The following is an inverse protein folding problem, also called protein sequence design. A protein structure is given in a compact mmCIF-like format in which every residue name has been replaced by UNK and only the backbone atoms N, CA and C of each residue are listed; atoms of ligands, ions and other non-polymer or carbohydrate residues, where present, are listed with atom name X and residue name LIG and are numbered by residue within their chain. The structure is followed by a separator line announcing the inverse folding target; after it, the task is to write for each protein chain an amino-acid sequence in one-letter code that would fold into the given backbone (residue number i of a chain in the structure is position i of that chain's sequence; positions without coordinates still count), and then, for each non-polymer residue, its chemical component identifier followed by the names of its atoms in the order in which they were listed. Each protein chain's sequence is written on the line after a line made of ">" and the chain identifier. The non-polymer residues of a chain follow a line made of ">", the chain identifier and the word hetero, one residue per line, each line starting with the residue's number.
data_IF_160703892830
#
_entry.id   IF_160703892830
#
_cell.length_a   1.000
_cell.length_b   1.000
_cell.length_c   1.000
_cell.angle_alpha   90.00
_cell.angle_beta   90.00
_cell.angle_gamma   90.00
#
_symmetry.space_group_name_H-M   'P 1'
#
loop_
_entity.id
_entity.type
_entity.pdbx_description
1 polymer ?
#
# COMPACT_ATOMS: atom_id res chain seq x y z
N UNK A 1 -4.75 5.74 29.09
CA UNK A 1 -3.49 5.51 28.24
C UNK A 1 -4.14 4.81 27.03
N UNK A 2 -5.00 4.41 27.17
CA UNK A 2 -5.52 3.81 25.43
C UNK A 2 -4.79 4.53 24.19
N UNK A 3 -5.59 6.14 24.45
CA UNK A 3 -5.78 6.95 23.39
C UNK A 3 -3.91 7.35 23.33
N UNK A 4 -2.72 7.38 23.56
CA UNK A 4 -1.73 7.79 23.73
C UNK A 4 -0.67 6.78 23.43
N UNK A 5 -1.52 5.48 23.25
CA UNK A 5 -1.06 3.90 22.70
C UNK A 5 -1.23 4.57 21.17
N UNK A 6 -2.42 4.54 21.02
CA UNK A 6 -3.19 4.41 19.45
C UNK A 6 -2.14 5.50 18.75
N UNK A 7 -1.87 6.92 19.31
CA UNK A 7 -1.35 7.98 18.88
C UNK A 7 0.45 7.27 18.70
N UNK A 8 0.92 7.03 19.28
CA UNK A 8 2.07 6.07 19.24
C UNK A 8 1.86 5.38 17.92
N UNK A 9 1.58 4.34 18.14
CA UNK A 9 1.20 3.44 16.53
C UNK A 9 0.85 4.10 15.83
N UNK A 10 -0.11 4.90 15.41
CA UNK A 10 -0.33 5.69 14.53
C UNK A 10 1.20 6.28 13.55
N UNK A 11 1.80 7.13 14.49
CA UNK A 11 3.11 7.69 14.42
C UNK A 11 3.97 6.90 13.59
N UNK A 12 4.08 5.67 13.99
CA UNK A 12 5.09 4.71 13.62
C UNK A 12 4.29 4.38 12.17
N UNK A 13 3.11 3.79 12.04
CA UNK A 13 3.08 3.52 10.70
C UNK A 13 3.36 4.64 9.56
N UNK A 14 2.85 5.69 9.56
CA UNK A 14 3.48 6.66 8.59
C UNK A 14 4.23 6.71 8.27
N UNK A 15 5.41 6.95 9.31
CA UNK A 15 7.48 6.75 9.38
C UNK A 15 7.60 5.87 8.52
N UNK A 16 7.13 4.76 8.95
CA UNK A 16 7.40 3.52 7.85
C UNK A 16 6.73 3.17 6.64
N UNK A 17 5.60 3.65 6.53
CA UNK A 17 5.47 3.85 4.97
C UNK A 17 6.02 4.80 4.20
N UNK A 18 6.05 5.76 4.90
CA UNK A 18 7.44 6.98 4.18
C UNK A 18 9.10 6.58 4.24
N UNK A 19 9.26 5.83 5.16
CA UNK A 19 10.68 5.75 4.94
C UNK A 19 10.21 3.98 3.59
N UNK A 20 9.51 3.05 3.81
CA UNK A 20 9.11 2.21 2.71
C UNK A 20 8.98 2.61 1.01
N UNK A 21 8.99 4.18 1.04
CA UNK A 21 8.86 4.64 -0.30
C UNK A 21 10.24 4.74 -0.88
N UNK A 22 11.70 5.02 -0.12
CA UNK A 22 12.72 5.09 -0.60
C UNK A 22 13.32 3.69 -0.40
N UNK A 23 12.84 2.95 0.38
CA UNK A 23 13.95 2.08 0.99
C UNK A 23 13.62 0.73 0.61
N UNK A 24 12.20 0.55 0.08
CA UNK A 24 11.82 -0.74 -1.10
C UNK A 24 12.40 -0.18 -2.22
N UNK A 25 12.28 0.70 -3.01
CA UNK A 25 12.72 0.50 -4.24
C UNK A 25 14.59 0.76 -4.32
N UNK A 26 15.04 1.70 -3.29
CA UNK A 26 16.20 1.36 -3.08
C UNK A 26 16.62 -0.04 -3.26
N UNK A 27 16.32 -1.11 -2.01
CA UNK A 27 16.76 -2.06 -1.85
C UNK A 27 16.49 -2.93 -3.52
N UNK A 28 15.46 -3.06 -3.94
CA UNK A 28 14.96 -3.81 -5.41
C UNK A 28 16.14 -3.53 -6.28
N UNK A 29 16.45 -2.08 -6.65
CA UNK A 29 17.28 -1.27 -7.72
C UNK A 29 19.16 -1.97 -7.28
N UNK A 30 19.30 -2.44 -5.71
CA UNK A 30 20.32 -2.95 -5.50
C UNK A 30 20.32 -4.45 -5.56
N UNK A 31 19.10 -4.85 -5.34
CA UNK A 31 19.04 -6.86 -6.02
C UNK A 31 19.31 -6.77 -7.42
N UNK A 32 18.36 -5.75 -8.01
CA UNK A 32 18.53 -5.59 -9.36
C UNK A 32 20.17 -5.09 -10.31
N UNK A 33 21.13 -4.68 -9.17
CA UNK A 33 22.35 -4.62 -9.03
C UNK A 33 22.13 -3.45 -10.11
N UNK A 34 21.75 -1.97 -10.22
CA UNK A 34 21.11 -1.08 -10.63
C UNK A 34 20.82 -1.06 -12.10
N UNK A 35 20.78 -1.96 -12.50
CA UNK A 35 19.90 -2.37 -14.04
C UNK A 35 18.51 -2.94 -14.24
N UNK A 36 17.72 -2.54 -13.82
CA UNK A 36 16.45 -2.37 -13.84
C UNK A 36 15.67 -2.80 -15.17
N UNK A 37 14.62 -3.39 -15.81
CA UNK A 37 14.26 -3.79 -16.70
C UNK A 37 13.36 -2.38 -16.73
N UNK A 38 12.84 -2.12 -17.90
CA UNK A 38 11.58 -1.13 -18.03
C UNK A 38 10.21 -1.60 -17.13
N UNK A 39 10.05 -3.05 -17.45
CA UNK A 39 8.69 -3.58 -16.30
C UNK A 39 9.24 -3.45 -14.87
N UNK A 40 10.17 -3.87 -14.48
CA UNK A 40 10.83 -3.49 -13.20
C UNK A 40 10.76 -2.29 -12.53
N UNK A 41 11.23 -0.72 -13.58
CA UNK A 41 10.71 0.35 -13.34
C UNK A 41 9.33 1.01 -13.36
N UNK A 42 8.04 0.25 -14.44
CA UNK A 42 6.70 0.31 -14.15
C UNK A 42 6.04 -0.37 -13.00
N UNK A 43 7.01 -1.62 -12.31
CA UNK A 43 6.14 -2.21 -11.44
C UNK A 43 6.43 -1.40 -10.25
N UNK A 44 8.04 -0.61 -10.30
CA UNK A 44 8.09 0.36 -8.94
C UNK A 44 6.89 1.46 -8.52
N UNK A 45 6.36 2.35 -10.03
CA UNK A 45 5.54 3.36 -9.92
C UNK A 45 4.23 3.43 -8.70
N UNK A 46 3.27 2.06 -9.28
CA UNK A 46 2.30 1.82 -8.16
C UNK A 46 2.63 1.01 -6.81
N UNK A 47 3.67 0.79 -6.62
CA UNK A 47 3.96 0.61 -5.41
C UNK A 47 4.48 0.98 -4.30
N UNK A 48 5.35 2.35 -5.02
CA UNK A 48 5.48 3.36 -4.26
C UNK A 48 4.27 4.23 -4.22
N UNK A 49 3.54 4.85 -4.94
CA UNK A 49 2.50 5.61 -5.05
C UNK A 49 1.45 4.89 -4.24
N UNK A 50 0.96 3.19 -3.90
CA UNK A 50 0.73 3.34 -2.74
C UNK A 50 1.19 3.40 -1.52
N UNK A 51 2.47 3.33 -1.31
CA UNK A 51 2.90 3.70 -0.54
C UNK A 51 2.84 5.00 0.28
N UNK A 52 2.75 5.95 -0.61
CA UNK A 52 2.39 6.64 -0.13
C UNK A 52 1.27 7.63 -0.09
N UNK A 53 0.01 6.55 -0.35
CA UNK A 53 -1.16 7.67 -0.28
C UNK A 53 -1.02 6.18 1.26
N UNK A 54 -0.63 5.42 1.51
CA UNK A 54 -0.52 4.46 3.21
C UNK A 54 -0.02 5.85 4.15
N UNK A 55 1.11 6.34 3.73
CA UNK A 55 1.67 7.50 4.35
C UNK A 55 0.90 8.80 4.94
N UNK A 56 0.24 9.44 3.74
CA UNK A 56 -0.60 10.49 4.00
C UNK A 56 -1.84 10.08 4.52
N UNK A 57 -2.28 9.11 4.28
CA UNK A 57 -3.57 8.34 5.58
C UNK A 57 -2.91 8.44 6.58
N UNK A 58 -1.99 7.65 6.99
CA UNK A 58 -1.88 7.55 8.62
C UNK A 58 -1.46 9.15 8.88
N UNK A 59 -0.70 9.83 8.13
CA UNK A 59 -0.29 11.09 8.88
C UNK A 59 -1.97 12.04 8.72
N UNK A 60 -2.68 11.79 8.21
CA UNK A 60 -3.85 12.73 7.86
C UNK A 60 -4.78 12.23 9.38
N UNK A 61 -4.80 10.68 9.49
CA UNK A 61 -5.38 10.38 10.46
C UNK A 61 -4.81 10.86 12.08
N UNK A 62 -3.59 10.95 11.79
CA UNK A 62 -2.97 11.39 13.33
C UNK A 62 -3.55 12.76 13.68
N UNK A 63 -3.23 13.33 12.32
CA UNK A 63 -3.67 15.09 12.65
C UNK A 63 -5.00 15.07 12.80
N UNK A 64 -5.98 13.99 12.67
CA UNK A 64 -7.31 14.16 12.82
C UNK A 64 -7.53 13.74 14.47
N UNK A 65 -7.06 12.70 14.87
CA UNK A 65 -6.89 13.02 16.77
C UNK A 65 -5.61 13.95 17.38
N UNK A 66 -5.23 14.81 16.72
CA UNK A 66 -4.11 15.77 17.47
C UNK A 66 -5.58 16.69 17.51
N UNK A 67 -5.86 17.36 16.22
CA UNK A 67 -6.68 18.74 16.45
C UNK A 67 -8.27 17.97 15.27
N UNK A 68 -9.08 18.12 16.10
CA UNK A 68 -10.39 18.43 15.99
C UNK A 68 -11.05 18.95 14.40
N UNK A 69 -10.72 20.49 14.67
CA UNK A 69 -10.18 21.13 13.43
C UNK A 69 -10.26 20.77 12.67
N UNK A 70 -8.91 19.78 12.63
CA UNK A 70 -8.05 19.58 10.88
C UNK A 70 -9.54 18.77 10.24
N UNK A 71 -9.07 19.00 8.76
CA UNK A 71 -10.13 18.76 7.67
C UNK A 71 -10.04 17.71 6.86
N UNK A 72 -10.20 16.34 7.62
CA UNK A 72 -9.90 14.95 7.36
C UNK A 72 -10.36 14.56 6.18
N UNK A 73 -11.84 15.21 6.02
CA UNK A 73 -12.44 15.45 4.71
C UNK A 73 -11.71 15.36 3.14
N UNK A 74 -10.56 16.63 3.43
CA UNK A 74 -9.67 16.91 2.39
C UNK A 74 -9.12 16.19 1.66
N UNK A 75 -8.19 15.30 2.98
CA UNK A 75 -7.73 13.96 2.58
C UNK A 75 -8.53 12.88 2.09
N UNK A 76 -9.63 12.49 3.02
CA UNK A 76 -10.50 11.27 1.82
C UNK A 76 -10.68 11.92 0.59
N UNK A 77 -10.92 13.03 0.36
CA UNK A 77 -11.00 13.56 -1.17
C UNK A 77 -9.87 12.73 -2.22
N UNK A 78 -8.72 13.09 -1.53
CA UNK A 78 -7.46 12.94 -2.28
C UNK A 78 -7.45 11.38 -2.62
N UNK A 79 -7.86 10.67 -1.52
CA UNK A 79 -7.27 9.48 -1.35
C UNK A 79 -8.45 8.67 -1.97
N UNK A 80 -10.03 9.17 -2.27
CA UNK A 80 -10.81 8.96 -3.03
C UNK A 80 -10.72 9.05 -4.40
N UNK A 81 -9.98 9.82 -4.98
CA UNK A 81 -9.89 10.19 -6.46
C UNK A 81 -8.54 9.17 -6.47
N UNK A 82 -7.80 9.10 -6.11
CA UNK A 82 -6.11 8.47 -6.15
C UNK A 82 -6.75 6.59 -6.23
N UNK A 83 -7.78 6.40 -6.20
CA UNK A 83 -8.31 4.88 -6.02
C UNK A 83 -8.58 4.14 -7.27
N UNK A 84 -9.07 5.19 -8.54
CA UNK A 84 -9.07 4.78 -9.85
C UNK A 84 -7.42 4.58 -10.31
N UNK A 85 -6.80 6.15 -10.50
CA UNK A 85 -5.47 5.59 -10.87
C UNK A 85 -4.49 4.68 -10.24
N UNK A 86 -4.84 4.10 -8.92
CA UNK A 86 -3.76 3.50 -8.30
C UNK A 86 -4.54 2.14 -8.65
N UNK A 87 -5.81 1.67 -8.97
CA UNK A 87 -6.31 0.30 -9.81
C UNK A 87 -5.36 0.01 -11.01
N UNK A 88 -5.71 0.96 -12.28
CA UNK A 88 -4.76 1.44 -13.51
C UNK A 88 -3.93 0.99 -13.15
N UNK A 89 -2.59 1.69 -12.83
CA UNK A 89 -1.40 1.40 -12.32
C UNK A 89 -0.86 0.19 -11.93
N UNK A 90 -1.62 -0.10 -11.09
CA UNK A 90 -1.95 -1.79 -10.61
C UNK A 90 -2.05 -3.21 -11.24
N UNK A 91 -3.24 -2.96 -12.03
CA UNK A 91 -3.43 -3.84 -13.06
C UNK A 91 -2.14 -3.76 -14.32
N UNK A 92 -1.98 -2.14 -14.88
CA UNK A 92 -0.92 -2.41 -15.96
C UNK A 92 0.44 -3.08 -15.23
N UNK A 93 0.95 -2.43 -13.98
CA UNK A 93 2.14 -3.48 -13.28
C UNK A 93 2.03 -4.87 -13.72
N UNK A 94 0.72 -5.65 -12.99
CA UNK A 94 1.29 -6.79 -12.85
C UNK A 94 0.43 -7.49 -14.11
N UNK A 95 0.31 -7.29 -14.87
CA UNK A 95 -0.17 -7.65 -16.52
C UNK A 95 0.97 -7.42 -17.08
N UNK A 96 2.26 -6.60 -16.59
CA UNK A 96 3.40 -6.05 -17.76
C UNK A 96 4.14 -7.15 -17.12
N UNK A 97 4.17 -7.36 -15.83
CA UNK A 97 5.16 -8.15 -15.35
C UNK A 97 4.68 -9.69 -15.71
N UNK A 98 3.47 -10.06 -15.81
CA UNK A 98 2.84 -11.79 -15.86
C UNK A 98 3.28 -11.97 -17.84
N UNK A 99 3.44 -10.58 -18.22
CA UNK A 99 3.59 -11.01 -19.93
C UNK A 99 5.11 -10.63 -19.85
N UNK A 100 5.95 -10.50 -18.78
CA UNK A 100 7.31 -10.44 -19.15
C UNK A 100 7.86 -11.76 -18.83
N UNK A 101 6.87 -12.48 -17.87
CA UNK A 101 7.36 -13.80 -17.48
C UNK A 101 7.21 -14.86 -18.60
N UNK A 102 6.62 -14.43 -19.84
CA UNK A 102 6.30 -15.75 -20.94
C UNK A 102 7.34 -15.29 -21.79
N UNK A 103 8.65 -14.15 -21.58
CA UNK A 103 9.49 -13.59 -22.89
C UNK A 103 11.16 -13.54 -21.96
N UNK A 104 12.00 -14.32 -21.93
CA UNK A 104 13.17 -15.01 -21.92
C UNK A 104 14.18 -13.23 -22.00
N UNK A 105 13.45 -12.21 -22.36
CA UNK A 105 14.52 -11.19 -23.12
C UNK A 105 14.15 -9.47 -23.03
N UNK A 106 13.22 -9.89 -21.51
CA UNK A 106 12.93 -8.72 -20.87
C UNK A 106 13.50 -8.04 -19.71
N UNK A 107 13.98 -9.53 -19.01
CA UNK A 107 14.40 -9.12 -17.76
C UNK A 107 16.24 -9.25 -17.84
N UNK A 108 16.69 -8.11 -17.02
CA UNK A 108 18.10 -8.09 -17.23
C UNK A 108 18.79 -9.42 -16.51
N UNK A 109 18.26 -9.69 -15.51
CA UNK A 109 18.88 -10.57 -14.27
C UNK A 109 17.59 -11.20 -13.65
N UNK A 110 17.65 -12.67 -13.05
CA UNK A 110 16.63 -13.08 -12.40
C UNK A 110 16.14 -12.54 -11.31
N UNK A 111 17.30 -11.91 -10.78
CA UNK A 111 17.47 -10.61 -9.51
C UNK A 111 15.73 -9.39 -9.65
N UNK A 112 16.37 -8.70 -11.26
CA UNK A 112 15.51 -8.10 -11.79
C UNK A 112 13.91 -8.59 -12.19
N UNK A 113 13.72 -9.85 -12.45
CA UNK A 113 12.26 -10.41 -12.77
C UNK A 113 11.96 -10.51 -10.76
N UNK A 114 12.53 -10.88 -9.88
CA UNK A 114 12.30 -10.83 -8.72
C UNK A 114 11.65 -9.56 -8.11
N UNK A 115 12.45 -8.74 -8.53
CA UNK A 115 12.24 -7.22 -8.22
C UNK A 115 10.72 -6.68 -8.92
N UNK A 116 10.78 -6.74 -9.54
CA UNK A 116 9.44 -7.01 -10.74
C UNK A 116 8.17 -7.76 -10.27
N UNK A 117 8.45 -8.67 -10.00
CA UNK A 117 7.74 -9.72 -9.32
C UNK A 117 6.23 -9.23 -8.04
N UNK A 118 8.19 -9.04 -6.95
CA UNK A 118 7.72 -8.52 -5.73
C UNK A 118 6.90 -7.14 -6.06
N UNK A 119 7.30 -6.42 -6.41
CA UNK A 119 6.96 -4.69 -6.63
C UNK A 119 5.59 -4.66 -7.10
N UNK A 120 5.16 -5.80 -7.61
CA UNK A 120 3.66 -5.67 -8.78
C UNK A 120 2.68 -6.69 -7.70
N UNK A 121 3.60 -7.56 -6.76
CA UNK A 121 2.51 -8.44 -5.86
C UNK A 121 2.41 -7.20 -4.72
N UNK A 122 3.45 -7.00 -4.33
CA UNK A 122 3.07 -5.54 -2.78
C UNK A 122 2.00 -4.59 -3.34
N UNK A 123 2.32 -3.90 -4.93
CA UNK A 123 1.47 -3.16 -5.16
C UNK A 123 0.15 -3.16 -5.15
N UNK A 124 -0.53 -4.75 -5.78
CA UNK A 124 -1.48 -5.49 -5.43
C UNK A 124 -2.18 -5.49 -4.06
N UNK A 125 -1.03 -6.00 -3.31
CA UNK A 125 -1.51 -6.12 -1.92
C UNK A 125 -1.92 -4.70 -1.42
N UNK A 126 -1.03 -3.94 -1.26
CA UNK A 126 -1.67 -2.96 -0.40
C UNK A 126 -2.60 -1.98 -1.06
N UNK A 127 -2.93 -2.52 -2.43
CA UNK A 127 -4.09 -1.82 -2.96
C UNK A 127 -5.51 -2.26 -2.44
N UNK A 128 -5.13 -4.00 -2.19
CA UNK A 128 -6.14 -4.57 -1.56
C UNK A 128 -6.61 -4.33 -0.19
N UNK A 129 -5.32 -3.84 0.76
CA UNK A 129 -5.43 -3.46 1.97
C UNK A 129 -5.45 -2.10 2.17
N UNK A 130 -5.49 -0.98 1.36
CA UNK A 130 -5.96 0.30 1.59
C UNK A 130 -7.66 0.10 1.11
N UNK A 131 -8.05 -0.32 0.02
CA UNK A 131 -9.15 -0.18 -0.52
C UNK A 131 -10.27 -1.29 -0.28
N UNK A 132 -10.24 -2.09 0.38
CA UNK A 132 -11.09 -3.39 0.39
C UNK A 132 -10.76 -3.98 1.63
N UNK A 133 -9.79 -4.79 2.37
CA UNK A 133 -9.24 -5.73 2.93
C UNK A 133 -8.04 -5.78 4.15
N UNK A 134 -8.51 -5.69 5.31
CA UNK A 134 -7.08 -5.52 6.16
C UNK A 134 -6.30 -6.89 5.58
N UNK A 135 -4.77 -6.44 5.49
CA UNK A 135 -4.25 -7.49 4.77
C UNK A 135 -2.85 -7.29 5.92
N UNK A 136 -2.93 -6.02 6.36
CA UNK A 136 -1.19 -5.47 6.97
C UNK A 136 -2.25 -5.09 8.45
N UNK A 137 -1.08 -4.86 9.85
CA UNK A 137 -1.53 -4.82 11.10
C UNK A 137 -2.34 -5.48 11.40
N UNK A 138 -2.57 -7.03 11.28
CA UNK A 138 -3.01 -8.16 12.17
C UNK A 138 -2.78 -7.75 13.18
N UNK A 139 -3.05 -6.56 13.97
CA UNK A 139 -2.59 -6.53 15.50
C UNK A 139 -3.97 -7.19 16.89
N UNK A 140 -4.76 -8.31 16.39
CA UNK A 140 -5.74 -9.11 17.73
C UNK A 140 -5.65 -9.93 17.36
N UNK A 141 -5.30 -10.91 18.40
CA UNK A 141 -5.63 -12.35 18.09
C UNK A 141 -7.51 -12.53 17.66
N UNK A 142 -8.38 -11.76 18.22
CA UNK A 142 -9.76 -11.97 17.61
C UNK A 142 -9.47 -11.69 15.96
N UNK A 143 -9.00 -11.16 15.42
CA UNK A 143 -8.88 -11.09 13.82
C UNK A 143 -8.46 -12.71 12.90
N UNK A 144 -7.60 -12.73 13.91
CA UNK A 144 -7.00 -14.35 13.48
C UNK A 144 -8.21 -15.45 13.74
N UNK A 145 -8.82 -15.66 14.98
CA UNK A 145 -9.71 -16.25 15.15
C UNK A 145 -10.67 -16.20 14.53
N UNK A 146 -11.32 -14.90 14.03
CA UNK A 146 -12.08 -14.83 13.04
C UNK A 146 -12.29 -15.33 11.38
N UNK A 147 -10.80 -14.98 11.20
CA UNK A 147 -10.32 -15.77 10.02
C UNK A 147 -10.28 -17.24 9.50
N UNK A 148 -9.99 -17.73 11.26
CA UNK A 148 -9.95 -19.34 11.33
C UNK A 148 -11.21 -19.81 11.14
N UNK A 149 -12.36 -18.84 11.62
CA UNK A 149 -13.72 -19.14 12.06
C UNK A 149 -14.28 -19.19 10.99
N UNK A 150 -14.10 -18.98 9.55
CA UNK A 150 -14.40 -18.55 8.07
C UNK A 150 -15.22 -17.63 8.01
N UNK A 151 -15.19 -16.30 9.02
CA UNK A 151 -15.81 -15.08 8.57
C UNK A 151 -15.43 -14.23 7.94
N UNK A 152 -13.90 -14.61 7.14
CA UNK A 152 -12.96 -14.03 6.24
C UNK A 152 -12.67 -12.45 7.18
N UNK A 153 -11.69 -11.42 5.90
CA UNK A 153 -10.58 -10.51 6.65
C UNK A 153 -12.01 -9.33 6.63
N UNK A 154 -11.37 -8.53 7.84
CA UNK A 154 -12.07 -6.94 7.75
C UNK A 154 -11.93 -6.33 6.72
N UNK A 155 -12.74 -5.21 6.91
CA UNK A 155 -12.65 -4.30 6.10
C UNK A 155 -11.32 -3.08 6.38
N UNK A 156 -10.10 -2.91 5.85
CA UNK A 156 -9.59 -2.03 6.14
C UNK A 156 -9.73 -0.58 6.86
N UNK A 157 -9.57 0.19 7.68
CA UNK A 157 -9.49 1.22 8.22
C UNK A 157 -9.79 2.67 7.29
N UNK A 158 -8.70 2.62 6.21
CA UNK A 158 -9.01 3.51 5.43
C UNK A 158 -9.99 3.13 4.51
N UNK A 159 -10.95 1.88 4.02
CA UNK A 159 -11.58 1.52 3.47
C UNK A 159 -13.39 2.24 4.16
N UNK A 160 -13.01 1.94 5.22
CA UNK A 160 -14.31 2.46 6.41
C UNK A 160 -14.17 3.98 6.37
N UNK A 161 -13.27 4.64 6.19
CA UNK A 161 -13.41 5.73 6.23
C UNK A 161 -13.50 6.95 5.03
N UNK A 162 -13.12 5.57 3.58
CA UNK A 162 -13.74 5.69 2.70
C UNK A 162 -15.64 6.18 2.31
N UNK A 163 -15.74 5.25 2.78
CA UNK A 163 -17.52 4.71 2.93
C UNK A 163 -17.92 5.49 3.32
N UNK A 164 -17.71 6.47 4.57
CA UNK A 164 -18.34 7.29 5.33
C UNK A 164 -18.42 8.48 4.64
N UNK A 165 -16.96 8.74 4.07
CA UNK A 165 -16.83 10.02 3.66
C UNK A 165 -17.50 10.26 2.24
N UNK A 166 -18.11 8.95 1.61
CA UNK A 166 -18.73 8.83 0.39
C UNK A 166 -20.00 8.96 0.74
N UNK A 167 -20.18 8.88 2.15
CA UNK A 167 -21.86 9.04 2.58
C UNK A 167 -22.68 10.34 2.80
N UNK A 168 -21.37 11.44 3.28
CA UNK A 168 -21.74 12.47 3.39
C UNK A 168 -21.85 13.68 1.98
#
# INVERSE_FOLDING_TARGET
>A
MAAAELKRRLSGYWKMEAANVLLLPAILLMLARWNPSWVSLLAFIPMMFLLVIGAYYWRAKLKQLEDRSYKFSRAMRLIAWSQGPALILTLLAVISVLLAWTREDIFNTGWDQGAATFAAVLALLEYVNYYHRQLQHFDHGPDFKRLLAGKGLRPSQMAKDLKDYRRT
#
